data_IF_490623970383
#
_entry.id   IF_490623970383
#
_cell.length_a   1.000
_cell.length_b   1.000
_cell.length_c   1.000
_cell.angle_alpha   90.00
_cell.angle_beta   90.00
_cell.angle_gamma   90.00
#
_symmetry.space_group_name_H-M   'P 1'
#
loop_
_entity.id
_entity.type
_entity.pdbx_description
1 polymer ?
#
# COMPACT_ATOMS: atom_id res chain seq x y z
N UNK A 1 -0.60 -4.47 52.39
CA UNK A 1 -0.64 -3.66 51.79
C UNK A 1 0.28 -4.34 50.70
N UNK A 2 -0.19 -4.77 49.83
CA UNK A 2 0.74 -5.85 48.78
C UNK A 2 0.95 -4.70 47.43
N UNK A 3 2.21 -4.38 47.13
CA UNK A 3 2.67 -3.60 46.34
C UNK A 3 2.51 -4.80 44.46
N UNK A 4 1.35 -4.07 43.81
CA UNK A 4 1.11 -4.40 42.49
C UNK A 4 2.98 -4.14 41.58
N UNK A 5 3.46 -5.16 41.56
CA UNK A 5 4.45 -5.48 40.74
C UNK A 5 3.67 -4.90 38.77
N UNK A 6 4.48 -3.86 38.42
CA UNK A 6 4.15 -3.60 36.84
C UNK A 6 4.74 -4.28 36.13
N UNK A 7 4.46 -4.60 35.77
CA UNK A 7 4.42 -5.72 34.16
C UNK A 7 5.21 -4.95 33.25
N UNK A 8 6.04 -4.67 32.84
CA UNK A 8 6.75 -4.05 31.55
C UNK A 8 6.58 -5.02 30.47
N UNK A 9 5.75 -4.72 29.31
CA UNK A 9 5.42 -5.11 28.40
C UNK A 9 6.53 -5.55 27.85
N UNK A 10 6.90 -7.09 27.20
CA UNK A 10 8.20 -7.75 26.23
C UNK A 10 7.75 -7.44 25.03
N UNK A 11 9.26 -6.34 24.29
CA UNK A 11 9.17 -6.17 23.22
C UNK A 11 9.40 -7.63 22.83
N UNK A 12 8.45 -7.69 21.76
CA UNK A 12 8.74 -9.14 20.73
C UNK A 12 9.75 -9.07 19.75
N UNK A 13 10.93 -9.18 19.84
CA UNK A 13 11.92 -9.09 18.99
C UNK A 13 11.37 -9.41 17.66
N UNK A 14 11.58 -8.95 16.00
CA UNK A 14 11.30 -8.78 14.95
C UNK A 14 11.99 -10.55 14.57
N UNK A 15 11.51 -11.71 13.97
CA UNK A 15 11.80 -12.89 13.29
C UNK A 15 13.04 -12.63 12.36
N UNK A 16 14.37 -13.08 12.52
CA UNK A 16 14.81 -13.12 11.12
C UNK A 16 14.45 -13.65 10.09
N UNK A 17 14.60 -12.30 9.08
CA UNK A 17 14.69 -12.79 7.87
C UNK A 17 14.59 -13.90 7.25
N UNK A 18 13.40 -14.76 6.20
CA UNK A 18 13.35 -15.91 5.89
C UNK A 18 13.45 -15.60 4.72
N UNK A 19 13.71 -14.25 3.60
CA UNK A 19 13.35 -13.58 2.35
C UNK A 19 14.55 -12.98 2.23
N UNK A 20 15.51 -13.55 1.74
CA UNK A 20 16.84 -12.44 1.41
C UNK A 20 17.17 -12.36 -0.16
N UNK A 21 16.80 -11.51 -0.92
CA UNK A 21 16.96 -10.93 -1.96
C UNK A 21 17.34 -9.82 -2.85
N UNK A 22 18.51 -9.36 -3.62
CA UNK A 22 19.03 -8.45 -4.44
C UNK A 22 18.99 -7.37 -2.83
N UNK A 23 18.35 -6.17 -3.17
CA UNK A 23 18.42 -4.74 -1.93
C UNK A 23 17.17 -5.71 -0.71
N UNK A 24 16.75 -6.50 -0.76
CA UNK A 24 15.45 -6.83 -0.08
C UNK A 24 16.28 -7.79 0.87
N UNK A 25 15.91 -7.65 2.04
CA UNK A 25 16.07 -8.49 3.32
C UNK A 25 14.54 -8.08 3.91
N UNK A 26 13.42 -9.63 4.30
CA UNK A 26 12.87 -9.58 4.76
C UNK A 26 11.85 -10.62 5.72
N UNK A 27 11.21 -10.76 6.45
CA UNK A 27 10.41 -12.42 7.15
C UNK A 27 8.80 -12.18 6.45
N UNK A 28 8.93 -12.81 5.32
CA UNK A 28 7.66 -13.63 5.22
C UNK A 28 6.89 -14.62 5.91
N UNK A 29 5.80 -13.37 6.50
CA UNK A 29 5.00 -14.79 7.68
C UNK A 29 4.40 -16.04 7.07
N UNK A 30 4.47 -16.97 7.06
CA UNK A 30 3.78 -18.40 6.34
C UNK A 30 1.98 -17.81 5.88
N UNK A 31 1.41 -17.02 6.81
CA UNK A 31 -0.08 -16.56 6.42
C UNK A 31 -0.33 -15.92 5.54
N UNK A 32 1.30 -14.89 4.76
CA UNK A 32 0.75 -14.27 4.08
C UNK A 32 1.84 -14.79 2.12
N UNK A 33 2.18 -16.02 2.58
CA UNK A 33 2.56 -16.61 1.92
C UNK A 33 3.82 -17.79 1.46
N UNK A 34 3.48 -19.12 0.41
CA UNK A 34 4.24 -20.63 1.04
C UNK A 34 5.61 -20.07 0.02
N UNK A 35 5.96 -19.09 -1.18
CA UNK A 35 6.91 -18.84 -1.61
C UNK A 35 7.28 -17.35 -2.27
N UNK A 36 8.26 -17.22 -2.85
CA UNK A 36 8.70 -16.34 -3.78
C UNK A 36 9.15 -16.13 -4.76
N UNK A 37 8.77 -15.27 -6.09
CA UNK A 37 10.14 -15.31 -6.87
C UNK A 37 10.80 -13.62 -6.78
N UNK A 38 11.85 -13.19 -7.15
CA UNK A 38 12.61 -12.26 -7.20
C UNK A 38 13.35 -11.98 -7.96
N UNK A 39 12.99 -10.82 -8.91
CA UNK A 39 13.34 -10.56 -9.91
C UNK A 39 14.13 -9.26 -9.87
N UNK A 40 15.67 -8.74 -10.95
CA UNK A 40 16.41 -7.66 -11.40
C UNK A 40 15.51 -7.10 -12.30
N UNK A 41 14.23 -6.35 -12.75
CA UNK A 41 13.67 -6.01 -13.49
C UNK A 41 14.49 -5.29 -14.68
N UNK A 42 14.69 -5.05 -15.55
CA UNK A 42 15.42 -3.93 -16.26
C UNK A 42 14.74 -3.04 -16.54
N UNK A 43 15.66 -1.80 -16.69
CA UNK A 43 15.04 -0.19 -16.78
C UNK A 43 14.32 -0.37 -18.41
N UNK A 44 12.83 0.70 -18.26
CA UNK A 44 12.39 1.07 -19.04
C UNK A 44 12.35 2.57 -19.10
N UNK A 45 12.72 3.29 -20.02
CA UNK A 45 12.41 4.66 -20.26
C UNK A 45 11.81 5.41 -21.43
N UNK A 46 11.27 4.77 -22.09
CA UNK A 46 10.26 4.75 -23.23
C UNK A 46 8.85 3.94 -22.69
N UNK A 47 7.69 4.44 -23.52
CA UNK A 47 6.30 4.15 -23.43
C UNK A 47 5.70 4.72 -21.89
N UNK A 48 4.94 3.41 -22.09
CA UNK A 48 3.25 4.38 -21.43
C UNK A 48 3.58 4.11 -19.64
N UNK A 49 4.51 2.44 -19.25
CA UNK A 49 5.38 2.92 -18.24
C UNK A 49 6.32 2.95 -18.18
N UNK A 50 7.40 4.30 -17.20
CA UNK A 50 8.31 4.71 -17.26
C UNK A 50 8.95 3.89 -16.00
N UNK A 51 10.26 3.54 -15.53
CA UNK A 51 10.71 2.91 -14.49
C UNK A 51 12.45 2.36 -14.15
N UNK A 52 13.14 2.98 -13.82
CA UNK A 52 14.79 2.18 -13.73
C UNK A 52 14.66 0.93 -13.63
N UNK A 53 15.75 -0.15 -14.13
CA UNK A 53 16.16 -0.67 -13.08
C UNK A 53 15.62 -1.08 -11.71
N UNK A 54 15.08 -2.10 -11.00
CA UNK A 54 14.98 -2.25 -9.66
C UNK A 54 14.40 -3.87 -9.60
N UNK A 55 14.09 -3.67 -7.84
CA UNK A 55 14.25 -5.27 -7.67
C UNK A 55 12.31 -5.17 -7.24
N UNK A 56 12.31 -6.43 -7.97
CA UNK A 56 10.83 -6.78 -8.00
C UNK A 56 10.67 -8.92 -6.66
N UNK A 57 10.18 -8.39 -5.67
CA UNK A 57 9.83 -9.22 -4.91
C UNK A 57 8.21 -9.73 -5.56
N UNK A 58 7.83 -10.97 -5.81
CA UNK A 58 5.99 -11.52 -5.86
C UNK A 58 6.22 -12.77 -4.72
N UNK A 59 5.40 -12.36 -4.37
CA UNK A 59 4.73 -13.28 -3.39
C UNK A 59 3.58 -14.01 -3.85
N UNK A 60 4.25 -15.81 -3.52
CA UNK A 60 3.59 -17.35 -4.66
C UNK A 60 2.51 -17.70 -2.95
N UNK A 61 1.65 -18.05 -3.16
CA UNK A 61 1.05 -18.83 -2.08
C UNK A 61 0.13 -17.62 -1.62
N UNK A 62 -0.23 -16.48 -1.82
CA UNK A 62 -1.20 -15.47 -1.18
C UNK A 62 -2.22 -15.74 -1.46
N UNK A 63 -2.79 -15.59 0.21
CA UNK A 63 -3.89 -16.02 0.79
C UNK A 63 -5.42 -15.58 -0.17
N UNK A 64 -4.91 -14.35 -1.16
CA UNK A 64 -5.98 -14.09 -1.87
C UNK A 64 -5.36 -13.96 -3.71
N UNK A 65 -6.15 -14.51 -4.42
CA UNK A 65 -5.68 -15.13 -5.78
C UNK A 65 -6.76 -14.79 -6.94
N UNK A 66 -7.90 -14.07 -7.04
CA UNK A 66 -8.59 -13.25 -7.52
C UNK A 66 -8.64 -11.80 -7.70
N UNK A 67 -7.64 -11.19 -7.82
CA UNK A 67 -7.58 -9.90 -7.21
C UNK A 67 -6.89 -8.98 -8.25
N UNK A 68 -7.29 -8.03 -8.67
CA UNK A 68 -6.34 -7.15 -9.94
C UNK A 68 -4.91 -7.20 -9.71
N UNK A 69 -4.17 -7.07 -8.82
CA UNK A 69 -3.22 -7.14 -8.76
C UNK A 69 -2.22 -8.14 -8.08
N UNK A 70 -1.35 -8.55 -8.06
CA UNK A 70 -0.43 -8.95 -7.22
C UNK A 70 0.17 -8.60 -6.59
N UNK A 71 0.31 -9.76 -5.54
CA UNK A 71 1.51 -9.62 -4.02
C UNK A 71 3.08 -9.11 -4.17
N UNK A 72 2.91 -7.46 -4.54
CA UNK A 72 4.33 -7.55 -4.58
C UNK A 72 5.05 -6.96 -4.15
N UNK A 73 6.02 -6.36 -3.62
CA UNK A 73 7.26 -5.14 -2.97
C UNK A 73 8.32 -5.45 -4.15
N UNK A 74 8.63 -3.40 -4.34
CA UNK A 74 9.44 -3.10 -5.09
C UNK A 74 10.25 -2.21 -4.40
N UNK A 75 11.51 -2.70 -4.82
CA UNK A 75 12.48 -1.59 -4.47
C UNK A 75 13.18 -0.42 -5.38
N UNK A 76 12.71 0.51 -5.46
CA UNK A 76 13.17 1.73 -7.02
C UNK A 76 14.43 2.26 -5.97
N UNK A 77 16.17 2.64 -6.83
CA UNK A 77 16.57 3.34 -7.05
C UNK A 77 15.80 4.86 -7.15
N UNK A 78 15.97 6.08 -5.99
CA UNK A 78 15.52 7.39 -6.12
C UNK A 78 16.15 7.83 -7.36
N UNK A 79 17.00 8.07 -7.10
CA UNK A 79 17.91 9.03 -8.13
C UNK A 79 17.85 8.69 -9.45
N UNK A 80 17.87 7.26 -10.12
CA UNK A 80 17.51 6.82 -11.04
C UNK A 80 16.27 6.99 -11.59
N UNK A 81 15.23 6.77 -10.96
CA UNK A 81 13.74 7.12 -11.15
C UNK A 81 13.54 8.63 -11.32
N UNK A 82 14.09 9.37 -10.30
CA UNK A 82 14.16 10.72 -10.86
C UNK A 82 14.66 11.24 -12.27
N UNK A 83 15.68 11.04 -12.78
CA UNK A 83 16.14 11.13 -13.88
C UNK A 83 15.48 10.42 -15.12
N UNK A 84 14.12 9.89 -14.64
CA UNK A 84 13.46 9.12 -15.97
C UNK A 84 12.34 9.86 -15.91
N UNK A 85 11.75 10.39 -14.80
CA UNK A 85 10.55 10.98 -14.63
C UNK A 85 10.32 12.32 -13.32
N UNK A 86 9.93 13.48 -14.06
CA UNK A 86 9.88 14.27 -13.08
C UNK A 86 8.59 14.64 -11.88
N UNK A 87 7.68 13.55 -12.57
CA UNK A 87 6.72 13.23 -11.52
C UNK A 87 6.82 11.98 -10.45
N UNK A 88 8.11 11.54 -10.10
CA UNK A 88 8.76 11.10 -8.90
C UNK A 88 9.34 12.25 -8.06
N UNK A 89 10.02 13.38 -8.73
CA UNK A 89 10.37 14.22 -7.57
C UNK A 89 9.32 14.62 -7.27
N UNK A 90 8.21 14.77 -7.57
CA UNK A 90 6.78 15.48 -6.99
C UNK A 90 6.72 14.48 -5.81
N UNK A 91 6.44 13.27 -6.18
CA UNK A 91 5.53 12.50 -5.51
C UNK A 91 6.59 12.27 -4.28
N UNK A 92 7.93 12.45 -4.37
CA UNK A 92 8.82 12.36 -3.24
C UNK A 92 8.91 13.53 -2.28
N UNK A 93 8.97 14.39 -2.54
CA UNK A 93 8.37 15.66 -1.69
C UNK A 93 7.25 15.59 -1.24
N UNK A 94 6.62 14.96 -1.82
CA UNK A 94 4.80 14.97 -1.13
C UNK A 94 5.12 14.07 -0.20
N UNK A 95 5.72 12.87 -0.02
CA UNK A 95 6.00 11.13 0.66
C UNK A 95 6.60 12.14 1.90
N UNK A 96 7.73 12.87 2.16
CA UNK A 96 8.80 13.53 2.29
C UNK A 96 7.90 14.46 3.79
N UNK A 97 7.21 15.16 2.85
CA UNK A 97 6.00 16.17 3.75
C UNK A 97 5.08 15.52 4.51
N UNK A 98 4.58 14.68 3.83
CA UNK A 98 3.49 13.70 4.49
C UNK A 98 4.29 12.44 5.94
N UNK A 99 5.61 12.17 6.05
CA UNK A 99 6.40 12.23 6.48
C UNK A 99 6.73 13.17 7.85
N UNK A 100 6.99 14.30 7.92
CA UNK A 100 7.46 15.10 8.84
C UNK A 100 6.17 15.99 9.46
N UNK A 101 5.26 15.86 8.74
CA UNK A 101 3.56 16.58 9.14
C UNK A 101 3.18 15.92 10.18
N UNK A 102 2.51 16.26 11.33
CA UNK A 102 2.05 15.88 12.67
C UNK A 102 0.17 15.73 12.39
N UNK A 103 -0.19 16.10 10.91
CA UNK A 103 -1.29 15.93 10.57
C UNK A 103 -1.43 14.49 9.81
N UNK A 104 -2.72 13.81 10.21
CA UNK A 104 -3.22 12.87 9.44
C UNK A 104 -3.94 13.16 8.10
N UNK A 105 -3.70 12.94 7.07
CA UNK A 105 -4.39 13.32 5.89
C UNK A 105 -5.90 12.51 5.79
N UNK A 106 -6.83 13.50 5.62
CA UNK A 106 -8.16 13.06 5.59
C UNK A 106 -9.24 13.09 4.18
N UNK A 107 -8.72 11.91 3.62
CA UNK A 107 -9.97 12.15 2.29
C UNK A 107 -11.39 12.93 2.25
N UNK A 108 -10.65 13.49 1.32
CA UNK A 108 -12.31 14.52 0.81
C UNK A 108 -12.14 14.28 -0.76
N UNK A 109 -13.68 13.96 -0.89
CA UNK A 109 -14.33 14.01 -2.56
C UNK A 109 -14.44 15.52 -3.11
N UNK A 110 -13.53 16.05 -3.46
CA UNK A 110 -13.96 17.59 -3.93
C UNK A 110 -13.09 17.28 -5.17
N UNK A 111 -12.76 18.37 -6.13
CA UNK A 111 -12.09 18.91 -7.00
C UNK A 111 -10.64 18.90 -7.12
N UNK A 112 -10.46 19.25 -6.04
CA UNK A 112 -8.74 19.03 -5.68
C UNK A 112 -8.03 17.54 -5.16
N UNK A 113 -9.12 16.79 -5.10
CA UNK A 113 -8.47 15.09 -5.04
C UNK A 113 -6.76 15.08 -4.77
N UNK A 114 -6.82 14.92 -3.43
CA UNK A 114 -5.35 14.89 -3.38
C UNK A 114 -4.68 13.42 -2.96
N UNK A 115 -4.02 12.98 -3.52
CA UNK A 115 -3.59 11.55 -4.24
C UNK A 115 -2.81 11.77 -3.06
N UNK A 116 -2.55 10.49 -2.86
CA UNK A 116 -1.20 10.20 -1.78
C UNK A 116 -0.35 9.49 -2.44
N UNK A 117 0.45 9.95 -2.31
CA UNK A 117 1.69 9.39 -3.29
C UNK A 117 2.42 7.77 -2.92
N UNK A 118 2.15 7.29 -4.68
CA UNK A 118 2.81 5.82 -5.08
C UNK A 118 3.37 5.74 -5.97
N UNK A 119 4.11 4.81 -5.89
CA UNK A 119 4.84 4.22 -7.08
C UNK A 119 4.51 2.84 -7.12
N UNK A 120 4.82 1.66 -8.65
CA UNK A 120 4.88 2.79 -9.76
C UNK A 120 3.55 3.55 -10.37
N UNK A 121 4.11 4.49 -11.35
CA UNK A 121 3.06 5.10 -11.74
C UNK A 121 2.17 4.42 -12.46
N UNK A 122 1.08 4.47 -12.31
CA UNK A 122 -0.54 3.54 -13.10
C UNK A 122 -1.23 4.33 -14.02
N UNK A 123 -1.18 4.30 -15.00
CA UNK A 123 -2.01 4.93 -16.13
C UNK A 123 -3.66 5.07 -15.52
N UNK A 124 -4.01 5.35 -14.24
CA UNK A 124 -5.42 5.08 -13.59
C UNK A 124 -5.23 6.56 -12.68
N UNK A 125 -6.69 7.07 -11.96
CA UNK A 125 -6.46 7.45 -11.04
C UNK A 125 -6.72 7.07 -9.79
N UNK A 126 -5.90 7.43 -8.45
CA UNK A 126 -6.20 6.90 -7.35
C UNK A 126 -7.71 7.28 -6.78
N UNK A 127 -8.85 6.39 -6.57
CA UNK A 127 -9.71 6.79 -6.61
C UNK A 127 -9.93 7.22 -4.57
N UNK A 128 -9.58 6.59 -4.07
CA UNK A 128 -9.81 6.98 -2.93
C UNK A 128 -8.40 6.46 -1.57
N UNK A 129 -8.60 7.20 -0.52
CA UNK A 129 -7.81 6.32 0.71
C UNK A 129 -8.12 6.33 1.91
N UNK A 130 -8.26 4.96 2.27
CA UNK A 130 -8.79 4.83 3.73
C UNK A 130 -7.35 4.25 4.72
N UNK A 131 -7.28 3.88 6.21
CA UNK A 131 -6.42 3.11 6.83
C UNK A 131 -5.02 4.06 6.82
N UNK A 132 -4.72 5.41 6.61
CA UNK A 132 -4.09 6.02 6.86
C UNK A 132 -3.00 5.85 7.74
N UNK A 133 -1.73 5.51 7.75
CA UNK A 133 -0.87 5.26 8.84
C UNK A 133 0.42 5.28 8.22
N UNK A 134 1.48 6.49 9.52
CA UNK A 134 2.89 6.22 8.87
C UNK A 134 3.76 4.94 9.96
N UNK A 135 4.35 4.44 9.08
CA UNK A 135 4.89 3.51 9.66
C UNK A 135 6.43 3.36 9.11
N UNK A 136 7.31 2.97 10.44
CA UNK A 136 9.08 2.91 10.22
C UNK A 136 9.32 1.33 9.58
N UNK A 137 10.30 1.41 9.13
CA UNK A 137 10.46 -0.27 9.02
C UNK A 137 12.14 -0.20 9.46
N UNK A 138 13.01 -1.59 9.31
CA UNK A 138 14.06 -1.89 9.42
C UNK A 138 14.94 -0.06 9.20
N UNK A 139 15.17 0.45 8.37
CA UNK A 139 16.19 1.11 8.13
C UNK A 139 15.44 2.30 6.98
N UNK A 140 14.31 2.96 7.22
CA UNK A 140 13.33 4.05 6.91
C UNK A 140 12.11 3.94 7.09
N UNK A 141 11.36 4.73 6.75
CA UNK A 141 9.66 4.91 7.12
C UNK A 141 8.90 5.48 6.13
N UNK A 142 7.71 5.30 6.10
CA UNK A 142 6.46 5.19 4.95
C UNK A 142 5.73 5.37 5.78
N UNK A 143 4.40 5.95 4.72
CA UNK A 143 2.86 5.79 4.78
C UNK A 143 2.21 4.29 4.41
N UNK A 144 1.37 4.02 5.04
CA UNK A 144 0.65 2.92 4.14
C UNK A 144 -1.11 3.34 4.15
N UNK A 145 -1.82 2.77 3.55
CA UNK A 145 -3.05 3.07 3.53
C UNK A 145 -3.66 1.93 2.75
N UNK A 146 -5.14 2.16 2.56
CA UNK A 146 -5.67 1.53 1.56
C UNK A 146 -6.22 2.07 -0.12
N UNK A 147 -6.56 1.18 -0.94
CA UNK A 147 -6.82 1.97 -1.99
C UNK A 147 -7.26 1.26 -3.58
N UNK A 148 -7.75 1.80 -4.15
CA UNK A 148 -7.70 0.85 -5.48
C UNK A 148 -7.50 1.69 -6.85
N UNK A 149 -7.40 1.78 -8.12
CA UNK A 149 -7.18 2.59 -8.99
C UNK A 149 -8.15 2.48 -10.21
N UNK A 150 -8.20 3.63 -10.82
CA UNK A 150 -9.62 3.30 -11.46
C UNK A 150 -9.73 4.69 -12.50
N UNK A 151 -10.23 4.14 -14.30
CA UNK A 151 -9.86 5.11 -14.97
C UNK A 151 -11.92 5.98 -14.76
N UNK A 152 -12.49 5.30 -14.17
CA UNK A 152 -13.85 5.84 -13.91
C UNK A 152 -14.40 6.07 -12.71
N UNK A 153 -15.83 6.27 -12.49
CA UNK A 153 -16.31 6.36 -11.08
C UNK A 153 -16.52 5.20 -10.82
N UNK A 154 -15.60 4.47 -9.89
CA UNK A 154 -15.60 2.43 -9.67
C UNK A 154 -15.70 2.59 -8.26
N UNK A 155 -17.20 1.67 -7.94
CA UNK A 155 -17.43 1.13 -6.91
C UNK A 155 -16.42 0.50 -5.99
N UNK A 156 -15.94 0.97 -4.88
CA UNK A 156 -15.29 0.10 -4.38
C UNK A 156 -15.75 -1.66 -3.83
N UNK A 157 -14.33 -2.33 -3.67
CA UNK A 157 -14.72 -3.63 -3.90
C UNK A 157 -13.54 -4.55 -3.91
N UNK A 158 -14.08 -5.63 -3.48
CA UNK A 158 -12.62 -6.63 -3.42
C UNK A 158 -11.70 -7.53 -4.06
N UNK A 159 -12.19 -7.27 -5.53
CA UNK A 159 -10.77 -7.67 -6.62
C UNK A 159 -10.11 -6.44 -6.96
N UNK A 160 -10.46 -4.88 -6.57
CA UNK A 160 -9.57 -4.17 -7.07
C UNK A 160 -8.91 -3.62 -5.86
N UNK A 161 -9.38 -3.72 -3.96
CA UNK A 161 -8.95 -3.15 -3.35
C UNK A 161 -7.12 -3.62 -2.89
N UNK A 162 -6.50 -2.93 -2.59
CA UNK A 162 -5.22 -3.74 -2.22
C UNK A 162 -4.62 -2.48 -0.66
N UNK A 163 -3.63 -3.06 -0.07
CA UNK A 163 -3.35 -2.60 0.63
C UNK A 163 -1.43 -2.07 -0.15
N UNK A 164 -1.82 -0.38 0.04
CA UNK A 164 -0.08 0.26 0.05
C UNK A 164 0.85 0.09 1.08
N UNK A 165 2.40 -0.03 0.87
CA UNK A 165 2.89 0.95 1.60
C UNK A 165 4.35 1.54 0.54
N UNK A 166 4.65 2.79 1.05
CA UNK A 166 5.23 3.33 0.48
C UNK A 166 6.01 4.37 1.24
N UNK A 167 7.26 3.91 1.35
CA UNK A 167 8.41 4.16 2.13
C UNK A 167 9.74 4.78 1.16
N UNK A 168 10.85 5.08 2.29
CA UNK A 168 11.95 5.60 1.65
C UNK A 168 13.15 5.13 3.34
N UNK A 169 14.02 4.80 2.52
CA UNK A 169 15.36 4.35 3.19
C UNK A 169 15.51 5.69 4.05
N UNK A 170 16.45 5.66 5.17
CA UNK A 170 17.11 6.49 5.86
C UNK A 170 17.84 7.36 5.21
N UNK A 171 18.61 6.97 4.45
CA UNK A 171 19.86 7.61 3.67
C UNK A 171 19.26 8.06 2.09
N UNK A 172 17.99 8.36 2.15
CA UNK A 172 17.18 8.50 0.74
C UNK A 172 17.77 7.86 -0.69
N UNK A 173 18.08 6.74 -0.55
CA UNK A 173 18.79 6.05 -1.69
C UNK A 173 17.57 5.13 -2.83
N UNK A 174 16.72 4.77 -1.54
CA UNK A 174 15.40 3.89 -2.34
C UNK A 174 14.27 4.14 -1.76
N UNK A 175 13.19 4.09 -3.16
CA UNK A 175 11.90 4.05 -2.40
C UNK A 175 11.64 2.57 -2.94
N UNK A 176 10.63 2.34 -1.56
CA UNK A 176 10.12 1.24 -1.11
C UNK A 176 8.51 1.04 -1.56
N UNK A 177 8.02 0.43 -2.53
CA UNK A 177 6.47 0.26 -2.67
C UNK A 177 6.42 -1.17 -2.41
N UNK A 178 4.85 -1.19 -1.73
CA UNK A 178 4.28 -3.05 -1.40
C UNK A 178 3.02 -2.47 -2.33
N UNK A 179 2.35 -3.74 -2.86
CA UNK A 179 1.39 -3.64 -3.02
C UNK A 179 0.81 -5.19 -2.99
N UNK A 180 -0.30 -5.06 -1.61
CA UNK A 180 -0.71 -6.18 -1.74
C UNK A 180 -2.08 -6.38 -1.51
N UNK A 181 -3.02 -7.09 -1.99
CA UNK A 181 -4.69 -7.75 -2.08
C UNK A 181 -4.92 -7.99 -1.03
N UNK A 182 -6.21 -7.06 -0.59
CA UNK A 182 -6.91 -7.07 1.03
C UNK A 182 -8.19 -6.93 0.73
N UNK A 183 -8.75 -7.84 1.48
CA UNK A 183 -10.58 -8.21 1.62
C UNK A 183 -11.00 -7.32 2.67
N UNK A 184 -12.53 -6.87 2.39
CA UNK A 184 -13.51 -6.76 3.54
C UNK A 184 -14.78 -6.97 3.57
N UNK A 185 -15.71 -7.72 4.37
CA UNK A 185 -16.32 -8.94 4.01
C UNK A 185 -17.86 -7.47 3.89
N UNK A 186 -17.57 -6.41 4.15
CA UNK A 186 -18.74 -5.19 3.63
C UNK A 186 -18.31 -5.15 2.07
N UNK A 187 -17.53 -5.27 1.73
CA UNK A 187 -17.19 -4.73 0.19
C UNK A 187 -18.05 -6.09 -0.83
N UNK A 188 -18.02 -5.50 -1.84
CA UNK A 188 -18.80 -6.28 -2.47
C UNK A 188 -17.74 -7.21 -3.17
N UNK A 189 -17.93 -7.96 -4.20
CA UNK A 189 -16.80 -8.97 -4.39
C UNK A 189 -15.81 -8.09 -5.91
N UNK A 190 -16.71 -7.97 -6.93
CA UNK A 190 -15.76 -6.80 -7.56
C UNK A 190 -16.90 -5.80 -7.92
N UNK A 191 -16.92 -4.93 -8.98
CA UNK A 191 -17.02 -3.71 -9.69
C UNK A 191 -18.30 -3.91 -10.74
N UNK A 192 -18.75 -5.30 -10.94
CA UNK A 192 -19.64 -5.52 -12.23
C UNK A 192 -21.02 -4.65 -12.05
N UNK A 193 -21.52 -4.31 -10.59
CA UNK A 193 -22.65 -3.69 -10.79
C UNK A 193 -22.36 -2.43 -9.85
N UNK A 194 -23.20 -1.32 -9.88
CA UNK A 194 -23.42 -0.06 -8.38
C UNK A 194 -23.74 -0.74 -7.42
N UNK A 195 -23.12 -0.63 -6.11
CA UNK A 195 -23.92 -0.68 -4.80
C UNK A 195 -25.46 -0.07 -4.39
N UNK A 196 -25.60 -1.39 -3.88
CA UNK A 196 -27.19 -0.89 -4.07
C UNK A 196 -28.45 -1.08 -5.17
N UNK A 197 -27.90 -1.79 -6.04
CA UNK A 197 -28.73 -2.15 -6.67
C UNK A 197 -28.95 -0.78 -7.58
N UNK A 198 -28.09 -0.04 -7.74
CA UNK A 198 -28.34 1.49 -8.30
C UNK A 198 -28.15 1.01 -9.93
N UNK A 199 -28.95 2.42 -10.63
CA UNK A 199 -28.63 2.09 -12.19
C UNK A 199 -26.67 2.85 -12.18
N UNK A 200 -26.00 2.50 -12.99
CA UNK A 200 -24.85 3.40 -13.52
C UNK A 200 -24.87 5.21 -13.16
N UNK A 201 -25.84 5.77 -14.10
CA UNK A 201 -26.06 6.74 -13.98
C UNK A 201 -26.49 7.18 -12.18
N UNK A 202 -27.28 6.91 -11.78
CA UNK A 202 -27.93 6.88 -10.77
C UNK A 202 -26.21 7.17 -9.60
N UNK A 203 -25.20 5.94 -9.60
CA UNK A 203 -24.31 6.06 -9.06
C UNK A 203 -23.33 7.08 -8.95
N UNK A 204 -23.37 7.27 -10.53
CA UNK A 204 -22.47 8.59 -11.16
C UNK A 204 -22.56 9.81 -10.59
N UNK A 205 -23.93 10.13 -10.66
CA UNK A 205 -24.82 11.49 -10.26
C UNK A 205 -24.64 11.28 -8.38
N UNK A 206 -24.08 10.39 -7.81
CA UNK A 206 -24.37 10.48 -6.30
C UNK A 206 -22.75 9.70 -5.61
N UNK A 207 -21.77 9.95 -7.15
CA UNK A 207 -20.45 9.51 -6.44
C UNK A 207 -19.87 9.62 -5.45
N UNK A 208 -19.97 10.64 -4.84
CA UNK A 208 -19.17 12.35 -3.91
C UNK A 208 -19.37 11.34 -2.49
N UNK A 209 -20.76 11.19 -2.28
CA UNK A 209 -21.74 11.04 -1.10
C UNK A 209 -21.16 9.44 -0.96
N UNK A 210 -21.50 8.51 -2.14
CA UNK A 210 -20.54 7.19 -1.82
C UNK A 210 -19.39 7.20 -1.17
N UNK A 211 -18.51 7.80 -2.18
CA UNK A 211 -16.95 7.67 -1.76
C UNK A 211 -16.94 7.85 -0.53
N UNK A 212 -17.25 9.47 -0.06
CA UNK A 212 -17.35 9.30 1.52
C UNK A 212 -17.63 8.63 2.48
N UNK A 213 -19.14 8.50 1.70
CA UNK A 213 -19.72 7.00 3.20
C UNK A 213 -18.60 5.62 2.97
N UNK A 214 -18.35 5.60 2.08
CA UNK A 214 -17.11 3.73 2.01
C UNK A 214 -16.20 4.35 2.82
N UNK A 215 -15.40 5.46 2.35
CA UNK A 215 -14.27 5.70 3.02
C UNK A 215 -14.66 5.75 4.38
N UNK A 216 -15.58 6.20 5.18
CA UNK A 216 -15.83 6.41 6.42
C UNK A 216 -16.30 4.99 7.13
N UNK A 217 -17.31 3.94 6.39
CA UNK A 217 -17.09 2.96 7.01
C UNK A 217 -15.94 2.04 6.61
N UNK A 218 -14.74 2.24 5.88
CA UNK A 218 -13.80 1.32 6.08
C UNK A 218 -13.08 1.90 7.07
N UNK A 219 -12.85 3.15 7.55
CA UNK A 219 -11.57 3.71 8.54
C UNK A 219 -12.42 3.15 9.65
N UNK A 220 -13.65 3.06 10.18
CA UNK A 220 -14.38 2.47 11.10
C UNK A 220 -14.03 1.04 11.79
N UNK A 221 -13.58 0.09 10.38
CA UNK A 221 -13.09 -1.41 10.79
C UNK A 221 -12.47 -1.60 11.49
N UNK A 222 -12.08 -2.45 12.14
CA UNK A 222 -10.84 -2.84 12.90
C UNK A 222 -10.24 -3.65 12.01
N UNK A 223 -8.39 -3.24 12.15
CA UNK A 223 -7.52 -3.92 11.41
C UNK A 223 -7.76 -5.64 11.37
N UNK A 224 -8.14 -6.30 12.51
CA UNK A 224 -8.49 -7.40 11.61
C UNK A 224 -9.83 -8.32 10.97
N UNK A 225 -10.15 -7.20 11.03
CA UNK A 225 -11.50 -7.91 10.12
C UNK A 225 -10.90 -7.41 8.80
N UNK A 226 -10.21 -7.19 8.12
CA UNK A 226 -9.50 -7.37 6.75
C UNK A 226 -9.04 -8.66 6.97
N UNK A 227 -8.91 -9.25 5.44
CA UNK A 227 -7.99 -10.42 5.30
C UNK A 227 -7.29 -9.88 3.56
N UNK A 228 -5.93 -10.36 3.94
CA UNK A 228 -5.50 -10.65 5.39
C UNK A 228 -5.57 -9.29 6.60
N UNK A 229 -5.22 -9.76 7.45
CA UNK A 229 -5.35 -8.86 8.64
C UNK A 229 -4.64 -7.78 8.36
N UNK A 230 -4.55 -6.50 8.55
CA UNK A 230 -3.68 -5.43 8.68
C UNK A 230 -2.85 -5.61 9.21
N UNK A 231 -2.94 -5.90 10.60
CA UNK A 231 -1.23 -6.46 10.88
C UNK A 231 -0.34 -7.40 11.14
N UNK A 232 -1.37 -8.41 9.90
CA UNK A 232 -0.46 -9.11 9.14
C UNK A 232 0.67 -8.06 8.57
N UNK A 233 0.15 -7.60 7.21
CA UNK A 233 0.80 -6.90 6.90
C UNK A 233 1.64 -5.38 7.37
N UNK A 234 1.14 -4.92 8.00
CA UNK A 234 2.06 -3.89 8.68
C UNK A 234 3.22 -4.81 9.27
N UNK A 235 3.26 -5.54 9.74
CA UNK A 235 4.37 -6.91 10.15
C UNK A 235 5.28 -7.15 9.60
N UNK A 236 4.66 -7.11 7.99
CA UNK A 236 5.62 -7.66 6.62
C UNK A 236 6.44 -6.33 6.62
N UNK A 237 5.68 -5.01 6.66
CA UNK A 237 6.41 -3.83 5.73
C UNK A 237 7.05 -3.58 6.80
N UNK A 238 6.96 -3.49 7.71
CA UNK A 238 8.01 -3.25 9.23
C UNK A 238 9.25 -3.82 9.60
N UNK A 239 9.30 -4.98 8.78
CA UNK A 239 10.17 -6.11 9.21
C UNK A 239 10.94 -5.93 7.90
N UNK A 240 10.92 -5.18 6.67
CA UNK A 240 11.68 -4.48 5.76
C UNK A 240 13.01 -4.27 6.04
N UNK A 241 13.89 -4.53 5.70
CA UNK A 241 15.08 -3.81 5.31
C UNK A 241 16.34 -3.98 4.15
N UNK A 242 16.39 -2.63 3.93
CA UNK A 242 16.89 -2.73 2.26
C UNK A 242 18.26 -2.47 2.58
N UNK A 243 19.07 -3.73 1.74
CA UNK A 243 20.57 -3.89 1.54
C UNK A 243 20.91 -2.71 0.90
N UNK A 244 22.17 -2.49 0.73
CA UNK A 244 23.33 -1.61 0.21
C UNK A 244 23.14 -2.18 -1.31
#
# INVERSE_FOLDING_TARGET
MALEATVTPSSTALPAPNVICNEIALYLPPSLGSSFSCDKVAAQSEGIDIYPEHTLLTLGGYPLSNTFFQPRVYVFPIAAYQSLSEAVTERLNELQSLLGSESVPVYTFDASLHNLPFLPIFNAGQVFYAHYQKLPFQNGKGIRYLTLFAQYFAPINNYDLFYTYQGITQDGKYWISVILPVNHPSLPANAENPPGGLSWDQFTNNYGAYITEAVAMLNAQPANSFFPSLQVLDALVTGIQVLP
#
